data_IF_417217148906
#
_entry.id   IF_417217148906
#
_cell.length_a   1.000
_cell.length_b   1.000
_cell.length_c   1.000
_cell.angle_alpha   90.00
_cell.angle_beta   90.00
_cell.angle_gamma   90.00
#
_symmetry.space_group_name_H-M   'P 1'
#
loop_
_entity.id
_entity.type
_entity.pdbx_description
1 polymer ?
#
# COMPACT_ATOMS: atom_id res chain seq x y z
N UNK A 1 -23.41 -15.54 -9.71
CA UNK A 1 -22.29 -14.37 -9.06
C UNK A 1 -21.44 -15.15 -8.47
N UNK A 2 -20.09 -14.44 -8.65
CA UNK A 2 -18.83 -14.94 -8.54
C UNK A 2 -18.54 -14.26 -7.22
N UNK A 3 -18.07 -15.10 -5.95
CA UNK A 3 -17.71 -14.43 -4.85
C UNK A 3 -16.13 -13.67 -5.56
N UNK A 4 -16.15 -12.55 -4.79
CA UNK A 4 -15.38 -11.56 -5.07
C UNK A 4 -13.95 -12.34 -3.81
N UNK A 5 -13.20 -12.70 -4.45
CA UNK A 5 -12.17 -13.56 -3.53
C UNK A 5 -11.53 -11.99 -2.87
N UNK A 6 -11.61 -11.89 -1.84
CA UNK A 6 -10.76 -10.56 -0.92
C UNK A 6 -9.68 -10.82 -0.86
N UNK A 7 -8.04 -10.01 -1.72
CA UNK A 7 -7.37 -10.32 -1.07
C UNK A 7 -6.90 -10.72 0.42
N UNK A 8 -5.83 -11.60 0.29
CA UNK A 8 -5.68 -12.28 1.61
C UNK A 8 -4.80 -11.28 2.49
N UNK A 9 -3.77 -9.95 1.89
CA UNK A 9 -3.52 -8.89 3.13
C UNK A 9 -4.41 -7.71 3.78
N UNK A 10 -5.55 -7.62 3.09
CA UNK A 10 -6.42 -6.89 3.92
C UNK A 10 -7.06 -7.74 5.04
N UNK A 11 -7.18 -8.97 4.60
CA UNK A 11 -7.51 -9.96 6.37
C UNK A 11 -6.60 -9.43 7.25
N UNK A 12 -5.00 -9.91 6.76
CA UNK A 12 -4.08 -9.81 7.76
C UNK A 12 -4.10 -8.76 8.02
N UNK A 13 -4.36 -7.54 7.96
CA UNK A 13 -4.16 -6.20 7.71
C UNK A 13 -5.43 -5.82 9.29
N UNK A 14 -6.58 -6.20 8.49
CA UNK A 14 -7.75 -6.18 9.95
C UNK A 14 -7.04 -7.12 10.91
N UNK A 15 -6.71 -8.20 10.85
CA UNK A 15 -6.57 -8.92 12.13
C UNK A 15 -5.33 -8.12 12.82
N UNK A 16 -4.51 -7.73 12.36
CA UNK A 16 -3.51 -6.78 12.87
C UNK A 16 -4.14 -6.12 13.96
N UNK A 17 -4.60 -5.01 13.17
CA UNK A 17 -5.36 -4.12 13.95
C UNK A 17 -6.39 -4.29 14.82
N UNK A 18 -6.95 -5.57 14.63
CA UNK A 18 -7.83 -6.32 15.54
C UNK A 18 -7.33 -6.68 16.66
N UNK A 19 -6.24 -7.52 16.71
CA UNK A 19 -5.37 -8.02 17.37
C UNK A 19 -4.28 -6.61 18.27
N UNK A 20 -4.30 -5.35 17.83
CA UNK A 20 -3.86 -4.34 18.47
C UNK A 20 -4.84 -3.79 18.92
N UNK A 21 -5.63 -3.43 18.50
CA UNK A 21 -6.86 -2.84 19.25
C UNK A 21 -7.34 -3.64 20.81
N UNK A 22 -7.84 -4.66 20.57
CA UNK A 22 -7.89 -5.70 21.50
C UNK A 22 -6.63 -5.82 22.59
N UNK A 23 -5.07 -5.71 22.58
CA UNK A 23 -4.19 -5.52 23.31
C UNK A 23 -4.54 -4.54 24.48
N UNK A 24 -4.40 -3.56 23.12
CA UNK A 24 -4.41 -1.62 24.04
C UNK A 24 -5.73 -1.60 24.90
N UNK A 25 -7.16 -2.40 24.25
CA UNK A 25 -8.13 -2.47 25.07
C UNK A 25 -8.23 -2.86 26.37
N UNK A 26 -7.32 -4.41 26.03
CA UNK A 26 -7.02 -5.20 27.25
C UNK A 26 -6.17 -4.17 28.21
N UNK A 27 -4.99 -3.82 27.77
CA UNK A 27 -4.19 -2.81 28.75
C UNK A 27 -4.78 -1.78 29.29
N UNK A 28 -5.52 -0.95 28.48
CA UNK A 28 -6.59 0.54 29.48
C UNK A 28 -7.55 -0.34 30.54
N UNK A 29 -8.04 -1.59 30.20
CA UNK A 29 -8.96 -2.17 31.26
C UNK A 29 -8.33 -2.86 32.75
N UNK A 30 -7.10 -3.59 32.38
CA UNK A 30 -6.43 -4.40 33.46
C UNK A 30 -5.38 -3.69 33.99
N UNK A 31 -4.89 -2.44 33.23
CA UNK A 31 -3.40 -1.56 34.04
C UNK A 31 -4.02 -0.13 34.58
N UNK A 32 -4.58 0.78 33.85
CA UNK A 32 -5.19 1.56 33.98
C UNK A 32 -6.16 2.15 34.84
N UNK A 33 -7.03 1.02 34.27
CA UNK A 33 -8.54 1.34 35.38
C UNK A 33 -8.53 0.48 37.00
N UNK A 34 -7.28 -0.17 37.41
CA UNK A 34 -7.16 -0.04 38.89
C UNK A 34 -6.26 0.51 39.21
N UNK A 35 -5.51 1.14 38.82
CA UNK A 35 -4.23 2.38 38.63
C UNK A 35 -5.21 3.71 39.34
N UNK A 36 -6.71 3.76 38.76
CA UNK A 36 -7.35 4.80 38.78
C UNK A 36 -8.63 4.83 39.82
N UNK A 37 -9.10 3.51 40.17
CA UNK A 37 -10.14 2.94 40.96
C UNK A 37 -9.29 3.04 42.18
N UNK A 38 -8.22 2.48 42.88
CA UNK A 38 -7.73 2.28 43.81
C UNK A 38 -8.28 1.19 44.54
N UNK A 39 -7.54 0.62 45.06
CA UNK A 39 -8.37 -0.72 46.32
C UNK A 39 -9.11 -0.55 47.00
N UNK A 40 -10.42 -0.69 46.65
CA UNK A 40 -11.00 -1.92 47.32
C UNK A 40 -12.73 -1.82 47.36
N UNK A 41 -12.94 -0.25 46.57
CA UNK A 41 -14.52 -0.53 46.11
C UNK A 41 -14.37 -0.40 44.33
N UNK A 42 -15.15 -1.68 43.85
CA UNK A 42 -15.21 -1.24 42.37
C UNK A 42 -16.43 0.24 42.19
N UNK A 43 -15.28 1.02 41.67
CA UNK A 43 -15.65 2.44 41.43
C UNK A 43 -17.02 2.29 40.68
N UNK A 44 -18.29 3.75 40.81
CA UNK A 44 -19.32 3.82 40.15
C UNK A 44 -19.20 3.21 39.07
N UNK A 45 -19.81 2.82 38.23
CA UNK A 45 -20.23 2.01 36.87
C UNK A 45 -20.21 3.02 35.93
N UNK A 46 -20.13 4.60 36.41
CA UNK A 46 -19.98 5.60 35.05
C UNK A 46 -18.49 5.98 34.91
N UNK A 47 -17.85 5.45 35.69
CA UNK A 47 -16.41 5.51 35.59
C UNK A 47 -15.51 4.42 34.69
N UNK A 48 -16.29 3.28 34.44
CA UNK A 48 -16.20 2.31 33.79
C UNK A 48 -16.48 2.69 32.21
N UNK A 49 -17.95 2.76 31.82
CA UNK A 49 -18.30 3.17 30.74
C UNK A 49 -17.68 4.51 30.27
N UNK A 50 -17.71 5.83 31.12
CA UNK A 50 -16.63 6.20 30.55
C UNK A 50 -14.69 6.24 29.94
N UNK A 51 -14.29 5.39 31.03
CA UNK A 51 -12.81 4.66 30.87
C UNK A 51 -12.96 4.09 29.50
N UNK A 52 -14.05 3.22 28.81
CA UNK A 52 -14.47 2.48 28.04
C UNK A 52 -14.77 3.12 26.71
N UNK A 53 -15.25 4.52 27.17
CA UNK A 53 -15.66 5.33 25.36
C UNK A 53 -14.39 5.71 25.47
N UNK A 54 -13.48 6.51 26.49
CA UNK A 54 -12.22 7.12 26.00
C UNK A 54 -11.32 6.01 25.72
N UNK A 55 -10.93 5.05 25.93
CA UNK A 55 -10.19 4.17 25.70
C UNK A 55 -11.02 3.49 23.57
N UNK A 56 -11.93 3.69 23.17
CA UNK A 56 -12.83 3.77 22.22
C UNK A 56 -12.00 4.51 21.28
N UNK A 57 -12.62 6.17 21.67
CA UNK A 57 -11.70 7.15 21.15
C UNK A 57 -10.42 7.50 20.38
N UNK A 58 -9.45 6.96 21.30
CA UNK A 58 -8.22 7.07 21.72
C UNK A 58 -7.90 5.64 20.86
N UNK A 59 -8.26 4.93 20.97
CA UNK A 59 -8.13 3.72 19.85
C UNK A 59 -8.67 3.45 18.48
N UNK A 60 -9.49 4.54 18.34
CA UNK A 60 -10.05 4.92 16.63
C UNK A 60 -8.73 5.83 16.46
N UNK A 61 -8.68 6.58 17.58
CA UNK A 61 -7.70 8.00 16.43
C UNK A 61 -6.59 7.26 16.52
N UNK A 62 -5.95 6.68 17.37
CA UNK A 62 -4.30 5.96 16.61
C UNK A 62 -4.57 5.18 15.50
N UNK A 63 -5.55 4.51 15.58
CA UNK A 63 -6.00 3.88 14.34
C UNK A 63 -6.32 4.51 13.22
N UNK A 64 -6.44 5.77 12.92
CA UNK A 64 -6.68 6.55 11.59
C UNK A 64 -5.30 7.44 11.74
N UNK A 65 -4.69 8.17 12.79
CA UNK A 65 -3.14 8.24 12.87
C UNK A 65 -2.58 7.10 11.96
N UNK A 66 -2.10 6.54 13.14
CA UNK A 66 -1.38 4.72 12.69
C UNK A 66 -1.51 4.90 10.85
N UNK A 67 -3.20 4.65 10.19
CA UNK A 67 -2.89 4.25 8.97
C UNK A 67 -2.59 5.25 8.01
N UNK A 68 -2.57 6.93 8.89
CA UNK A 68 -2.49 7.83 7.63
C UNK A 68 -0.60 7.94 7.83
N UNK A 69 -0.18 8.01 8.76
CA UNK A 69 1.77 7.28 9.19
C UNK A 69 2.18 6.36 7.81
N UNK A 70 1.85 5.11 8.22
CA UNK A 70 1.99 3.91 7.74
C UNK A 70 1.79 4.24 5.97
N UNK A 71 0.70 4.90 5.69
CA UNK A 71 0.35 5.45 4.42
C UNK A 71 1.63 6.22 3.70
N UNK A 72 1.79 7.25 4.63
CA UNK A 72 2.83 8.40 4.27
C UNK A 72 4.22 7.36 4.32
N UNK A 73 4.46 6.30 5.34
CA UNK A 73 6.54 5.85 5.66
C UNK A 73 6.02 4.98 4.84
N UNK A 74 5.26 4.18 3.93
CA UNK A 74 4.89 3.07 2.93
C UNK A 74 5.72 3.58 2.00
N UNK A 75 4.96 4.73 1.32
CA UNK A 75 5.09 5.53 0.32
C UNK A 75 4.08 4.89 -0.50
N UNK A 76 4.09 5.98 -1.64
CA UNK A 76 2.89 5.29 -2.19
C UNK A 76 3.15 4.38 -3.42
N UNK A 77 4.18 3.88 -3.21
CA UNK A 77 4.86 3.21 -3.76
C UNK A 77 4.22 1.56 -4.75
N UNK A 78 4.43 2.21 -6.40
CA UNK A 78 3.18 1.35 -7.85
C UNK A 78 4.02 0.09 -7.53
N UNK A 79 3.62 -1.33 -7.10
CA UNK A 79 3.93 -2.32 -7.47
C UNK A 79 4.51 -2.52 -9.10
N UNK A 80 5.31 -2.88 -10.21
CA UNK A 80 4.75 -3.03 -11.59
C UNK A 80 5.96 -3.64 -12.01
N UNK A 81 6.10 -4.13 -13.44
CA UNK A 81 6.80 -4.57 -14.02
C UNK A 81 7.27 -3.81 -15.15
N UNK A 82 8.49 -3.49 -15.40
CA UNK A 82 9.08 -2.57 -16.60
C UNK A 82 10.01 -3.20 -17.24
N UNK A 83 9.59 -2.72 -18.89
CA UNK A 83 10.93 -3.54 -20.31
C UNK A 83 10.94 -2.29 -21.05
N UNK A 84 12.29 -2.57 -21.96
CA UNK A 84 12.34 -1.66 -23.41
C UNK A 84 11.65 -2.59 -23.86
N UNK A 85 10.39 -1.61 -25.42
CA UNK A 85 10.01 -2.48 -26.34
C UNK A 85 10.84 -4.02 -26.48
N UNK A 86 10.25 -5.26 -26.73
CA UNK A 86 11.30 -6.43 -26.68
C UNK A 86 12.14 -6.72 -25.73
N UNK A 87 12.12 -5.99 -24.81
CA UNK A 87 13.06 -6.46 -23.69
C UNK A 87 12.43 -7.61 -22.34
N UNK A 88 13.19 -7.59 -21.40
CA UNK A 88 12.90 -8.60 -20.53
C UNK A 88 12.42 -7.62 -19.25
N UNK A 89 11.43 -8.63 -19.21
CA UNK A 89 10.83 -7.62 -17.79
C UNK A 89 11.44 -7.21 -16.27
N UNK A 90 11.58 -6.90 -16.22
CA UNK A 90 11.90 -5.70 -15.29
C UNK A 90 10.95 -5.83 -13.75
N UNK A 91 10.88 -6.60 -12.61
CA UNK A 91 10.55 -6.51 -11.44
C UNK A 91 10.28 -5.56 -10.73
N UNK A 92 9.51 -4.53 -10.24
CA UNK A 92 10.14 -3.53 -9.17
C UNK A 92 9.21 -3.02 -8.73
N UNK A 93 9.12 -1.50 -8.25
CA UNK A 93 8.39 -0.76 -7.95
C UNK A 93 8.92 0.79 -8.62
N UNK A 94 7.42 1.84 -8.53
CA UNK A 94 7.88 3.27 -8.70
C UNK A 94 7.43 3.46 -7.78
N UNK A 95 8.41 4.83 -7.43
CA UNK A 95 8.18 5.79 -6.56
C UNK A 95 8.38 7.24 -7.09
N UNK A 96 7.18 7.82 -7.53
CA UNK A 96 6.82 8.33 -7.83
C UNK A 96 7.43 10.13 -6.68
N UNK A 97 8.24 10.77 -7.24
CA UNK A 97 8.99 11.63 -6.65
C UNK A 97 8.89 13.18 -7.32
N UNK A 98 8.74 14.56 -6.43
CA UNK A 98 8.66 15.94 -6.85
C UNK A 98 10.03 15.72 -7.96
N UNK A 99 10.05 15.75 -9.34
CA UNK A 99 11.10 16.08 -10.47
C UNK A 99 11.05 14.99 -11.19
N UNK A 100 10.76 13.51 -10.78
CA UNK A 100 10.68 12.07 -11.60
C UNK A 100 10.65 11.12 -10.48
N UNK A 101 10.16 10.19 -11.79
CA UNK A 101 9.38 9.00 -11.19
C UNK A 101 10.83 8.21 -11.32
N UNK A 102 11.30 6.85 -10.03
CA UNK A 102 12.25 6.40 -9.54
C UNK A 102 11.70 4.69 -9.69
N UNK A 103 12.18 4.59 -10.93
CA UNK A 103 12.06 2.30 -10.90
C UNK A 103 12.94 1.88 -10.22
N UNK A 104 12.45 0.90 -8.85
CA UNK A 104 13.73 0.18 -8.42
C UNK A 104 13.23 -1.14 -8.39
N UNK A 105 14.19 -1.88 -8.80
CA UNK A 105 14.41 -3.23 -9.17
C UNK A 105 13.90 -4.38 -7.98
N UNK A 106 13.88 -5.13 -8.03
CA UNK A 106 13.40 -5.95 -7.08
C UNK A 106 14.77 -7.70 -7.16
N UNK A 107 15.87 -7.48 -6.88
CA UNK A 107 16.72 -8.68 -7.15
C UNK A 107 16.30 -10.28 -7.37
N UNK A 108 15.42 -10.69 -6.49
CA UNK A 108 15.67 -12.24 -6.44
C UNK A 108 13.97 -12.42 -5.38
N UNK A 109 13.27 -11.66 -5.67
CA UNK A 109 11.72 -11.78 -5.00
C UNK A 109 11.26 -12.23 -4.28
N UNK A 110 11.11 -11.32 -3.48
CA UNK A 110 9.80 -10.79 -2.04
C UNK A 110 9.98 -9.52 -1.60
N UNK A 111 9.10 -8.77 -2.43
CA UNK A 111 8.24 -7.74 -1.67
C UNK A 111 9.77 -6.31 -1.18
N UNK A 112 11.22 -6.98 -0.90
CA UNK A 112 11.96 -6.01 -0.46
C UNK A 112 12.77 -5.19 -1.74
N UNK A 113 12.58 -4.28 -2.63
CA UNK A 113 13.38 -3.55 -3.65
C UNK A 113 14.74 -3.22 -3.24
N UNK A 114 15.90 -3.83 -4.61
CA UNK A 114 17.14 -3.82 -4.21
C UNK A 114 17.72 -4.06 -5.52
N UNK A 115 17.51 -3.01 -5.93
CA UNK A 115 18.09 -2.99 -7.67
C UNK A 115 18.96 -1.24 -7.67
N UNK A 116 19.74 -1.37 -8.99
CA UNK A 116 19.79 -0.53 -9.46
C UNK A 116 18.59 0.51 -9.87
N UNK A 117 18.61 1.69 -9.38
CA UNK A 117 17.49 2.73 -9.56
C UNK A 117 17.45 3.28 -10.99
N UNK A 118 16.52 3.12 -11.65
CA UNK A 118 16.04 3.78 -13.16
C UNK A 118 15.47 5.25 -13.01
N UNK A 119 15.68 6.08 -12.54
CA UNK A 119 15.44 7.46 -12.80
C UNK A 119 14.90 7.74 -13.77
N UNK A 120 13.47 8.45 -14.32
CA UNK A 120 12.69 8.89 -15.22
C UNK A 120 12.43 10.03 -15.08
N UNK A 121 12.27 11.12 -16.39
CA UNK A 121 12.03 12.44 -16.24
C UNK A 121 10.76 12.79 -17.47
N UNK A 122 9.85 13.41 -16.91
CA UNK A 122 8.55 13.62 -18.35
C UNK A 122 8.18 12.54 -18.37
N UNK A 123 7.84 11.39 -17.37
CA UNK A 123 7.15 10.58 -17.27
C UNK A 123 5.48 10.63 -17.88
N UNK A 124 4.95 9.91 -18.99
CA UNK A 124 3.85 10.04 -19.01
C UNK A 124 3.24 8.36 -19.51
N UNK A 125 2.45 8.13 -18.91
CA UNK A 125 1.66 6.81 -19.40
C UNK A 125 0.53 6.73 -20.56
N UNK A 126 0.69 5.70 -21.47
CA UNK A 126 -0.48 5.70 -22.86
C UNK A 126 -2.03 5.29 -21.99
N UNK A 127 -2.75 5.21 -22.87
CA UNK A 127 -4.09 4.63 -22.56
C UNK A 127 -3.81 3.18 -21.99
N UNK A 128 -4.73 2.56 -21.42
CA UNK A 128 -4.86 1.06 -20.91
C UNK A 128 -5.85 0.71 -21.81
N UNK A 129 -5.44 -0.08 -22.85
CA UNK A 129 -6.09 -1.05 -23.91
C UNK A 129 -6.35 -2.26 -23.61
N UNK A 130 -5.99 -2.55 -21.98
CA UNK A 130 -6.50 -3.86 -22.03
C UNK A 130 -5.66 -5.11 -22.55
N UNK A 131 -4.32 -4.69 -23.35
CA UNK A 131 -3.30 -5.71 -23.66
C UNK A 131 -2.48 -6.47 -22.39
N UNK A 132 -2.61 -7.59 -22.94
CA UNK A 132 -2.00 -8.40 -21.59
C UNK A 132 -0.50 -9.02 -22.27
N UNK A 133 0.57 -9.69 -21.59
CA UNK A 133 1.84 -10.50 -21.55
C UNK A 133 0.89 -11.62 -22.54
N UNK A 134 1.81 -11.72 -23.38
CA UNK A 134 1.39 -12.69 -24.19
C UNK A 134 1.77 -14.43 -23.21
N UNK A 135 0.89 -15.57 -23.19
CA UNK A 135 0.66 -16.69 -23.19
C UNK A 135 2.56 -17.61 -23.17
N UNK A 136 3.12 -16.84 -23.79
CA UNK A 136 4.65 -17.81 -24.06
C UNK A 136 5.81 -16.90 -22.72
N UNK A 137 5.10 -15.95 -22.01
CA UNK A 137 6.00 -15.66 -21.17
C UNK A 137 5.00 -15.38 -19.93
N UNK A 138 4.43 -16.47 -19.40
CA UNK A 138 3.98 -16.63 -18.37
C UNK A 138 4.73 -16.90 -17.09
N UNK A 139 6.56 -17.25 -17.17
CA UNK A 139 7.34 -17.60 -16.25
C UNK A 139 7.99 -16.22 -16.11
N UNK A 140 7.94 -15.57 -16.53
CA UNK A 140 8.35 -14.24 -16.31
C UNK A 140 7.35 -13.10 -15.86
N UNK A 141 6.29 -12.89 -16.20
CA UNK A 141 5.17 -12.04 -15.83
C UNK A 141 3.69 -12.31 -15.41
N UNK A 142 3.19 -12.31 -15.16
CA UNK A 142 2.14 -12.81 -14.83
C UNK A 142 0.76 -11.97 -16.09
N UNK A 143 -0.19 -13.14 -16.29
CA UNK A 143 -0.69 -12.82 -17.18
C UNK A 143 -2.02 -11.85 -17.48
N UNK A 144 -1.99 -11.81 -16.08
CA UNK A 144 -3.46 -11.45 -15.76
C UNK A 144 -2.81 -9.16 -15.62
N UNK A 145 -1.49 -9.21 -15.92
CA UNK A 145 -1.20 -7.63 -16.14
C UNK A 145 -1.89 -6.92 -17.15
N UNK A 146 -2.33 -5.60 -16.96
CA UNK A 146 -2.40 -5.00 -18.05
C UNK A 146 -0.54 -4.51 -18.83
N UNK A 147 -0.45 -4.12 -19.80
CA UNK A 147 0.49 -3.78 -20.27
C UNK A 147 0.38 -2.54 -21.07
N UNK A 148 0.95 -1.11 -20.63
CA UNK A 148 0.70 -0.21 -21.26
C UNK A 148 2.29 0.99 -21.41
N UNK A 149 2.23 1.46 -22.48
CA UNK A 149 3.28 2.57 -22.81
C UNK A 149 3.32 3.36 -21.43
N UNK A 150 4.95 3.62 -21.00
CA UNK A 150 5.19 4.65 -20.48
C UNK A 150 6.35 5.41 -21.27
N UNK A 151 6.04 6.25 -21.65
CA UNK A 151 6.66 7.33 -22.39
C UNK A 151 7.47 8.39 -21.33
N UNK A 152 8.78 8.92 -21.92
CA UNK A 152 9.80 9.50 -20.99
C UNK A 152 10.85 10.05 -21.65
N UNK A 153 11.12 11.02 -21.08
CA UNK A 153 12.37 12.07 -21.88
C UNK A 153 13.75 10.86 -22.17
N UNK A 154 13.36 9.93 -21.21
CA UNK A 154 15.05 8.75 -21.72
C UNK A 154 14.18 7.64 -22.81
N UNK A 155 13.12 7.73 -23.10
CA UNK A 155 12.55 6.73 -24.44
C UNK A 155 11.59 6.55 -23.68
N UNK A 156 10.87 5.32 -24.30
CA UNK A 156 9.79 4.38 -24.41
C UNK A 156 10.20 3.55 -23.71
N UNK A 157 9.01 3.12 -22.65
CA UNK A 157 9.33 1.47 -21.99
C UNK A 157 7.53 1.25 -22.19
N UNK A 158 7.94 -0.50 -21.77
CA UNK A 158 6.12 -0.68 -21.49
C UNK A 158 6.26 -1.11 -20.26
N UNK A 159 5.11 -0.71 -19.22
CA UNK A 159 5.33 -0.91 -17.90
C UNK A 159 3.70 -1.86 -17.88
N UNK A 160 3.43 -3.17 -16.96
CA UNK A 160 2.84 -4.64 -16.82
C UNK A 160 2.36 -3.97 -15.27
N UNK A 161 1.53 -3.67 -14.93
CA UNK A 161 0.55 -3.66 -13.29
C UNK A 161 -0.79 -3.84 -13.90
N UNK A 162 -1.25 -4.19 -12.30
CA UNK A 162 -2.43 -4.22 -12.32
C UNK A 162 -3.48 -3.04 -12.28
N UNK A 163 -4.51 -3.06 -13.39
CA UNK A 163 -5.67 -1.80 -13.63
C UNK A 163 -5.47 -0.53 -11.92
N UNK A 164 -5.88 -1.07 -10.92
CA UNK A 164 -5.48 -0.28 -9.84
C UNK A 164 -4.08 0.20 -9.74
N UNK A 165 -3.36 0.07 -10.36
CA UNK A 165 -2.12 0.29 -9.60
C UNK A 165 -2.00 1.18 -11.39
N UNK A 166 -2.41 0.89 -12.24
CA UNK A 166 -2.15 1.59 -13.17
C UNK A 166 -2.72 3.18 -13.10
N UNK A 167 -3.95 3.12 -12.48
CA UNK A 167 -4.43 3.81 -12.29
C UNK A 167 -3.83 5.14 -10.76
N UNK A 168 -3.53 4.24 -10.09
CA UNK A 168 -2.77 4.92 -9.24
C UNK A 168 -1.99 5.58 -9.53
N UNK A 169 -0.80 4.76 -10.32
CA UNK A 169 -0.12 5.89 -10.91
C UNK A 169 -0.14 6.89 -11.67
N UNK A 170 -1.28 6.31 -12.85
CA UNK A 170 -1.96 7.52 -13.47
C UNK A 170 -2.19 9.07 -12.59
N UNK A 171 -2.77 8.86 -11.57
CA UNK A 171 -3.11 10.11 -10.34
C UNK A 171 -2.05 10.79 -9.72
N UNK A 172 -0.95 9.94 -9.91
CA UNK A 172 0.12 10.17 -9.02
C UNK A 172 0.90 11.12 -10.04
N UNK A 173 0.76 10.70 -11.53
CA UNK A 173 1.77 11.41 -12.25
C UNK A 173 0.99 12.63 -12.48
N UNK A 174 -0.59 12.85 -12.99
CA UNK A 174 -1.20 13.70 -13.08
C UNK A 174 -1.39 15.03 -12.02
N UNK A 175 -1.15 14.44 -10.99
CA UNK A 175 -1.34 15.16 -9.97
C UNK A 175 0.43 16.19 -9.73
N UNK A 176 1.41 15.79 -9.73
CA UNK A 176 2.99 15.76 -10.46
C UNK A 176 2.46 17.32 -11.49
N UNK A 177 1.86 16.87 -12.82
CA UNK A 177 2.00 17.53 -14.04
C UNK A 177 0.82 18.46 -13.71
N UNK A 178 0.06 18.80 -12.66
CA UNK A 178 -0.90 19.82 -12.53
C UNK A 178 -0.79 20.88 -11.36
N UNK A 179 0.68 20.35 -11.21
CA UNK A 179 1.20 21.42 -10.01
C UNK A 179 2.50 22.44 -10.68
#
# INVERSE_FOLDING_TARGET
MPRRKQPLKESAFRIGVTVVGMIVGLTVAFLVLPAVTGDDERGPLWAYVVGAALAVVVGVGALVLGLAVGRRLVGDRVEAALREPGGKWRHGRFDVAHGGTTFERYRWQLRIPSGRKLFLTGVGLGPDTGERPPLRQLWTINPQLHVIGLDSDQGRYEVAASPSRLELLRDQLDEQAGR
#
